data_IF_692213674328
#
_entry.id   IF_692213674328
#
_cell.length_a   1.000
_cell.length_b   1.000
_cell.length_c   1.000
_cell.angle_alpha   90.00
_cell.angle_beta   90.00
_cell.angle_gamma   90.00
#
_symmetry.space_group_name_H-M   'P 1'
#
loop_
_entity.id
_entity.type
_entity.pdbx_description
1 polymer ?
#
# COMPACT_ATOMS: atom_id res chain seq x y z
N UNK A 1 -0.51 -21.53 -26.47
CA UNK A 1 -0.37 -22.63 -25.57
C UNK A 1 -1.82 -23.80 -25.19
N UNK A 2 -1.67 -24.30 -24.56
CA UNK A 2 -2.58 -25.65 -24.44
C UNK A 2 -2.77 -26.07 -23.47
N UNK A 3 -3.85 -26.03 -22.67
CA UNK A 3 -4.86 -26.29 -21.44
C UNK A 3 -5.62 -27.85 -21.44
N UNK A 4 -5.68 -28.42 -20.71
CA UNK A 4 -6.67 -29.74 -20.64
C UNK A 4 -8.29 -28.93 -20.48
N UNK A 5 -8.91 -29.02 -21.54
CA UNK A 5 -10.56 -28.39 -21.73
C UNK A 5 -11.37 -29.46 -20.74
N UNK A 6 -12.40 -29.03 -20.11
CA UNK A 6 -13.69 -29.79 -19.48
C UNK A 6 -14.10 -30.95 -19.73
N UNK A 7 -13.25 -32.25 -19.75
CA UNK A 7 -13.74 -33.38 -20.15
C UNK A 7 -13.77 -33.33 -21.88
N UNK A 8 -12.82 -32.54 -22.58
CA UNK A 8 -13.23 -32.80 -24.15
C UNK A 8 -11.99 -32.59 -25.05
N UNK A 9 -10.40 -33.18 -24.18
CA UNK A 9 -9.56 -32.72 -24.92
C UNK A 9 -8.66 -31.58 -24.63
N UNK A 10 -7.31 -31.04 -25.16
CA UNK A 10 -6.48 -29.74 -25.48
C UNK A 10 -7.40 -28.90 -26.10
N UNK A 11 -7.24 -27.85 -25.47
CA UNK A 11 -7.96 -26.04 -26.09
C UNK A 11 -6.84 -25.12 -26.48
N UNK A 12 -6.95 -24.52 -27.03
CA UNK A 12 -5.85 -23.74 -27.22
C UNK A 12 -6.48 -22.49 -26.30
N UNK A 13 -5.29 -21.74 -25.51
CA UNK A 13 -5.45 -20.66 -24.54
C UNK A 13 -4.66 -19.59 -25.01
N UNK A 14 -5.30 -18.58 -24.70
CA UNK A 14 -4.51 -17.30 -24.48
C UNK A 14 -4.08 -17.58 -23.00
N UNK A 15 -2.84 -17.28 -22.40
CA UNK A 15 -2.45 -17.01 -21.28
C UNK A 15 -1.80 -15.37 -21.35
N UNK A 16 -2.12 -14.46 -19.87
CA UNK A 16 -1.92 -13.84 -19.87
C UNK A 16 -1.24 -13.20 -18.80
N UNK A 17 -0.33 -12.75 -18.61
CA UNK A 17 0.10 -12.08 -16.84
C UNK A 17 0.31 -10.59 -16.35
N UNK A 18 -0.53 -9.68 -15.56
CA UNK A 18 -0.37 -8.46 -14.73
C UNK A 18 -0.14 -8.30 -13.49
N UNK A 19 0.27 -6.97 -13.04
CA UNK A 19 0.32 -6.58 -12.13
C UNK A 19 -0.56 -5.90 -11.60
N UNK A 20 -1.12 -5.32 -10.55
CA UNK A 20 -2.25 -4.01 -10.34
C UNK A 20 -0.96 -3.41 -9.76
N UNK A 21 -0.73 -1.57 -10.15
CA UNK A 21 -0.30 -0.63 -9.68
C UNK A 21 -0.84 -0.61 -7.68
N UNK A 22 -0.18 -1.05 -7.04
CA UNK A 22 0.09 -0.54 -5.57
C UNK A 22 -0.96 -2.29 -4.37
N UNK A 23 -0.54 -2.88 -5.41
CA UNK A 23 -0.65 -4.54 -5.21
C UNK A 23 0.32 -5.26 -5.09
N UNK A 24 0.59 -6.39 -4.32
CA UNK A 24 1.68 -7.16 -3.85
C UNK A 24 1.66 -8.26 -5.34
N UNK A 25 0.60 -8.97 -5.98
CA UNK A 25 -0.17 -9.76 -6.36
C UNK A 25 0.06 -9.89 -7.97
N UNK A 26 1.02 -11.25 -8.66
CA UNK A 26 1.21 -11.04 -10.18
C UNK A 26 0.21 -12.11 -10.40
N UNK A 27 -1.29 -11.48 -10.91
CA UNK A 27 -2.28 -12.51 -12.10
C UNK A 27 -1.73 -13.09 -12.60
N UNK A 28 -1.79 -14.30 -13.12
CA UNK A 28 -2.18 -15.38 -14.06
C UNK A 28 -3.15 -15.42 -14.67
N UNK A 29 -3.88 -15.35 -15.68
CA UNK A 29 -4.97 -15.47 -16.30
C UNK A 29 -5.19 -16.62 -17.61
N UNK A 30 -5.89 -17.62 -17.84
CA UNK A 30 -5.94 -18.49 -18.88
C UNK A 30 -7.73 -18.37 -19.71
N UNK A 31 -7.32 -18.01 -20.62
CA UNK A 31 -8.71 -17.80 -22.04
C UNK A 31 -8.82 -18.79 -22.66
N UNK A 32 -10.03 -19.32 -22.71
CA UNK A 32 -10.05 -20.02 -24.12
C UNK A 32 -10.42 -19.54 -25.47
N UNK A 33 -9.44 -19.71 -26.33
CA UNK A 33 -8.50 -18.30 -27.41
C UNK A 33 -10.17 -19.03 -28.58
N UNK A 34 -10.82 -19.99 -28.54
CA UNK A 34 -11.76 -19.98 -29.03
C UNK A 34 -13.20 -19.05 -29.01
N UNK A 35 -13.38 -19.41 -27.66
CA UNK A 35 -14.86 -18.87 -26.55
C UNK A 35 -14.60 -17.69 -26.04
N UNK A 36 -13.44 -17.34 -25.82
CA UNK A 36 -13.05 -16.15 -24.67
C UNK A 36 -12.93 -16.61 -23.61
N UNK A 37 -14.03 -17.04 -22.84
CA UNK A 37 -14.22 -18.40 -21.55
C UNK A 37 -13.01 -17.92 -20.48
N UNK A 38 -13.15 -17.60 -19.84
CA UNK A 38 -12.01 -17.73 -18.40
C UNK A 38 -11.66 -18.93 -17.92
N UNK A 39 -10.90 -19.73 -18.17
CA UNK A 39 -10.15 -21.12 -18.17
C UNK A 39 -9.86 -20.88 -16.74
N UNK A 40 -9.28 -20.08 -16.24
CA UNK A 40 -8.19 -20.18 -15.01
C UNK A 40 -7.83 -18.34 -15.13
N UNK A 41 -7.16 -18.26 -13.24
CA UNK A 41 -7.24 -17.07 -12.22
C UNK A 41 -6.83 -17.08 -11.26
N UNK A 42 -4.86 -17.40 -11.10
CA UNK A 42 -5.06 -17.35 -9.90
C UNK A 42 -3.95 -16.53 -9.66
N UNK A 43 -3.19 -16.24 -8.45
CA UNK A 43 -2.31 -15.45 -8.09
C UNK A 43 -1.17 -16.77 -8.22
N UNK A 44 0.01 -15.70 -9.22
CA UNK A 44 1.51 -16.41 -9.75
C UNK A 44 2.38 -16.30 -8.80
N UNK A 45 2.12 -15.48 -7.54
CA UNK A 45 3.24 -15.00 -6.42
C UNK A 45 3.51 -16.22 -5.84
N UNK A 46 5.10 -16.17 -6.14
CA UNK A 46 5.66 -17.22 -4.14
C UNK A 46 5.26 -15.82 -2.87
N UNK A 47 5.24 -15.93 -1.88
CA UNK A 47 4.91 -15.34 -1.30
C UNK A 47 5.73 -15.70 0.50
N UNK A 48 6.63 -15.40 1.11
CA UNK A 48 7.38 -15.13 2.20
C UNK A 48 6.14 -14.71 3.37
N UNK A 49 6.92 -15.41 4.38
CA UNK A 49 6.39 -14.22 5.93
C UNK A 49 7.42 -14.14 6.79
N UNK A 50 7.11 -12.84 7.43
CA UNK A 50 7.95 -12.51 8.67
C UNK A 50 7.56 -12.54 9.76
N UNK A 51 7.63 -13.64 10.74
CA UNK A 51 7.05 -13.76 11.88
C UNK A 51 8.09 -13.45 13.35
N UNK A 52 7.74 -13.19 14.34
CA UNK A 52 8.78 -13.29 15.80
C UNK A 52 7.78 -13.25 16.94
N UNK A 53 8.51 -13.82 18.09
CA UNK A 53 7.75 -13.88 19.23
C UNK A 53 7.44 -12.55 19.59
N UNK A 54 6.53 -11.71 20.11
CA UNK A 54 6.18 -10.75 20.59
C UNK A 54 5.49 -10.77 21.85
N UNK A 55 5.04 -10.14 23.16
CA UNK A 55 3.84 -9.76 24.27
C UNK A 55 2.92 -9.00 23.69
N UNK A 56 1.45 -9.52 23.47
CA UNK A 56 0.36 -8.79 23.04
C UNK A 56 -0.06 -7.84 24.13
N UNK A 57 0.32 -7.69 24.93
CA UNK A 57 -0.02 -6.89 26.50
C UNK A 57 1.35 -6.29 26.94
N UNK A 58 0.97 -5.78 27.90
CA UNK A 58 2.07 -4.89 29.06
C UNK A 58 2.06 -6.03 30.14
N UNK A 59 0.99 -6.99 30.54
CA UNK A 59 1.42 -7.82 31.48
C UNK A 59 2.20 -9.27 30.93
N UNK A 60 2.62 -9.59 32.05
CA UNK A 60 3.11 -10.87 31.53
C UNK A 60 2.62 -12.10 31.01
N UNK A 61 2.17 -11.72 29.95
CA UNK A 61 1.46 -12.74 28.78
C UNK A 61 2.65 -13.53 28.08
N UNK A 62 2.57 -15.01 27.89
CA UNK A 62 3.44 -15.86 27.04
C UNK A 62 3.45 -14.85 26.34
N UNK A 63 4.73 -14.89 25.57
CA UNK A 63 5.09 -14.69 24.22
C UNK A 63 4.62 -15.59 22.91
N UNK A 64 4.11 -14.92 22.00
CA UNK A 64 3.55 -15.40 21.24
C UNK A 64 3.81 -15.14 19.46
N UNK A 65 3.90 -16.09 18.77
CA UNK A 65 4.43 -15.70 17.51
C UNK A 65 3.20 -15.38 16.84
N UNK A 66 4.12 -14.03 16.18
CA UNK A 66 3.25 -13.01 15.15
C UNK A 66 3.18 -12.37 13.99
N UNK A 67 2.56 -12.01 13.34
CA UNK A 67 3.34 -11.63 12.07
C UNK A 67 4.05 -10.36 12.09
N UNK A 68 5.25 -9.70 11.39
CA UNK A 68 5.81 -8.93 11.73
C UNK A 68 5.11 -7.45 10.80
N UNK A 69 4.39 -7.06 10.67
CA UNK A 69 3.81 -6.05 9.72
C UNK A 69 5.12 -4.42 9.87
N UNK A 70 5.10 -4.49 7.61
CA UNK A 70 5.92 -3.39 7.62
C UNK A 70 7.23 -3.55 7.75
N UNK A 71 8.17 -4.66 8.28
CA UNK A 71 9.71 -5.70 8.30
C UNK A 71 9.81 -5.17 7.12
N UNK A 72 11.12 -4.57 7.13
CA UNK A 72 12.10 -4.24 5.49
C UNK A 72 12.55 -6.19 5.33
N UNK A 73 12.74 -6.48 4.41
CA UNK A 73 12.99 -7.99 3.48
C UNK A 73 14.22 -7.46 2.14
N UNK A 74 14.06 -6.56 1.78
CA UNK A 74 15.14 -6.03 1.02
C UNK A 74 14.86 -4.47 0.81
N UNK A 75 15.89 -4.03 0.21
CA UNK A 75 16.05 -2.82 -0.61
C UNK A 75 14.94 -2.19 -1.27
N UNK A 76 13.71 -1.40 -0.45
CA UNK A 76 12.42 -0.85 -0.61
C UNK A 76 11.57 -1.30 -0.95
N UNK A 77 11.79 -3.20 -0.42
CA UNK A 77 10.69 -4.20 -0.26
C UNK A 77 10.27 -4.64 1.50
N UNK A 78 8.85 -4.59 1.28
CA UNK A 78 8.36 -4.53 2.92
C UNK A 78 7.16 -5.56 3.23
N UNK A 79 7.37 -6.24 4.28
CA UNK A 79 6.15 -7.23 4.44
C UNK A 79 4.84 -6.00 4.24
N UNK A 80 3.47 -6.45 4.50
CA UNK A 80 2.22 -5.87 4.61
C UNK A 80 1.57 -6.06 6.09
N UNK A 81 0.53 -5.65 5.87
CA UNK A 81 0.01 -5.59 7.14
C UNK A 81 -0.21 -7.17 8.37
N UNK A 82 -0.15 -8.31 7.24
CA UNK A 82 -0.13 -9.44 7.54
C UNK A 82 1.34 -10.42 7.66
N UNK A 83 2.30 -9.19 7.75
CA UNK A 83 3.98 -10.00 7.85
C UNK A 83 4.37 -11.20 6.22
N UNK A 84 3.35 -10.46 5.17
CA UNK A 84 3.39 -11.24 3.83
C UNK A 84 4.46 -10.13 3.07
N UNK A 85 5.53 -11.12 2.48
CA UNK A 85 6.32 -10.44 1.51
C UNK A 85 6.15 -11.06 0.16
N UNK A 86 6.58 -10.33 -1.23
CA UNK A 86 6.73 -11.20 -2.25
C UNK A 86 7.85 -11.87 -2.47
N UNK A 87 7.80 -13.09 -3.24
CA UNK A 87 9.16 -14.14 -3.20
C UNK A 87 9.28 -14.53 -1.87
N UNK A 88 10.36 -15.44 -1.83
CA UNK A 88 10.74 -16.25 -0.96
C UNK A 88 12.14 -16.27 -0.69
N UNK A 89 12.58 -14.83 -0.90
CA UNK A 89 14.44 -14.82 -0.56
C UNK A 89 14.32 -13.41 0.27
N UNK A 90 15.22 -13.16 1.25
CA UNK A 90 14.51 -11.68 1.45
C UNK A 90 15.79 -12.03 3.36
N UNK A 91 15.91 -10.62 3.88
CA UNK A 91 16.90 -10.36 5.14
C UNK A 91 16.39 -9.46 5.73
N UNK A 92 15.97 -9.41 6.84
CA UNK A 92 15.19 -8.43 8.15
C UNK A 92 16.13 -8.25 8.66
N UNK A 93 16.02 -7.02 9.07
CA UNK A 93 16.52 -6.47 10.14
C UNK A 93 15.73 -4.99 11.34
N UNK A 94 14.82 -5.37 10.82
CA UNK A 94 13.53 -4.72 11.49
C UNK A 94 13.82 -3.21 11.26
N UNK A 95 14.48 -2.62 9.94
CA UNK A 95 14.93 -1.81 9.53
C UNK A 95 12.93 -1.32 8.79
N UNK A 96 12.17 -1.17 9.19
CA UNK A 96 10.95 -1.40 9.04
C UNK A 96 10.55 -0.05 7.85
N UNK A 97 9.68 0.16 7.62
CA UNK A 97 9.08 1.28 6.37
C UNK A 97 8.53 2.36 7.44
N UNK A 98 8.23 1.88 8.66
CA UNK A 98 7.99 3.24 9.52
C UNK A 98 8.60 3.12 10.50
N UNK A 99 9.06 2.24 11.42
CA UNK A 99 9.81 1.51 12.78
C UNK A 99 11.27 1.23 12.04
N UNK A 100 11.99 1.92 12.77
CA UNK A 100 13.48 1.57 12.68
C UNK A 100 14.10 1.00 13.99
N UNK A 101 14.22 -0.46 14.22
CA UNK A 101 14.72 -1.18 15.74
C UNK A 101 16.60 -0.91 15.44
N UNK A 102 16.57 -0.26 17.26
CA UNK A 102 18.12 -0.26 17.35
C UNK A 102 17.94 -0.71 18.78
N UNK A 103 18.85 -2.17 18.87
CA UNK A 103 19.01 -3.03 20.05
C UNK A 103 20.20 -2.63 20.70
N UNK A 104 20.49 -2.11 21.86
CA UNK A 104 22.40 -2.06 22.51
C UNK A 104 22.97 -3.59 22.79
N UNK A 105 21.96 -4.31 23.08
CA UNK A 105 22.81 -5.39 22.55
C UNK A 105 23.49 -6.04 20.95
N UNK A 106 23.02 -5.40 20.31
CA UNK A 106 23.70 -5.39 18.87
C UNK A 106 22.86 -5.52 17.27
N UNK A 107 23.15 -5.39 16.36
CA UNK A 107 22.43 -5.98 15.16
C UNK A 107 21.54 -7.20 15.01
N UNK A 108 20.54 -6.87 14.41
CA UNK A 108 19.53 -7.84 13.99
C UNK A 108 19.67 -7.81 12.06
N UNK A 109 19.99 -9.66 11.85
CA UNK A 109 19.46 -9.75 10.98
C UNK A 109 19.17 -10.86 10.45
N UNK A 110 17.91 -11.58 10.03
CA UNK A 110 17.72 -12.99 9.92
C UNK A 110 17.44 -12.86 8.23
N UNK A 111 18.10 -14.22 7.21
CA UNK A 111 17.38 -14.74 6.43
C UNK A 111 16.16 -15.39 6.33
N UNK A 112 15.75 -15.30 5.17
CA UNK A 112 14.55 -16.18 4.86
C UNK A 112 14.83 -17.19 4.60
N UNK A 113 14.34 -18.27 4.87
CA UNK A 113 14.56 -19.76 5.28
C UNK A 113 14.10 -20.52 3.42
N UNK A 114 14.48 -21.46 3.27
CA UNK A 114 14.29 -22.11 1.83
C UNK A 114 12.58 -21.99 1.39
N UNK A 115 11.48 -21.87 2.18
CA UNK A 115 10.32 -21.96 1.62
C UNK A 115 9.83 -20.11 2.14
N UNK A 116 10.90 -19.26 2.41
CA UNK A 116 10.10 -18.00 2.27
C UNK A 116 10.01 -17.61 3.85
N UNK A 117 10.54 -17.93 5.07
CA UNK A 117 9.83 -17.69 6.30
C UNK A 117 10.95 -17.09 7.15
N UNK A 118 11.26 -16.02 7.24
CA UNK A 118 11.87 -15.10 7.84
C UNK A 118 11.64 -15.17 9.63
N UNK A 119 11.84 -16.25 10.38
CA UNK A 119 11.49 -16.37 11.70
C UNK A 119 12.50 -16.03 12.34
N UNK A 120 11.74 -14.56 13.43
CA UNK A 120 13.03 -14.61 14.36
C UNK A 120 12.59 -15.07 15.66
N UNK A 121 11.72 -15.99 15.36
CA UNK A 121 11.67 -16.83 16.92
C UNK A 121 11.13 -16.29 18.46
N UNK A 122 11.59 -17.17 19.39
CA UNK A 122 10.13 -16.94 20.50
C UNK A 122 11.37 -17.04 21.19
N UNK A 123 11.12 -16.39 22.81
CA UNK A 123 11.49 -17.09 23.95
C UNK A 123 13.27 -16.33 24.05
N UNK A 124 13.51 -15.30 23.85
CA UNK A 124 14.82 -15.00 24.03
C UNK A 124 15.32 -14.29 25.27
N UNK A 125 15.95 -14.70 25.82
CA UNK A 125 16.27 -13.96 26.97
C UNK A 125 16.49 -12.43 27.24
N UNK A 126 16.52 -12.12 28.43
CA UNK A 126 16.22 -10.47 28.62
C UNK A 126 17.29 -9.74 28.27
N UNK A 127 18.57 -10.15 28.65
CA UNK A 127 19.73 -9.58 28.50
C UNK A 127 20.91 -9.75 27.70
N UNK A 128 20.94 -9.42 26.50
CA UNK A 128 21.80 -9.69 25.40
C UNK A 128 22.68 -10.96 25.03
N UNK A 129 21.87 -12.10 26.02
CA UNK A 129 22.17 -13.13 26.30
C UNK A 129 21.50 -13.87 24.87
N UNK A 130 22.42 -14.46 24.60
CA UNK A 130 22.54 -15.47 22.79
C UNK A 130 21.06 -15.56 22.90
N UNK A 131 20.55 -15.03 21.42
CA UNK A 131 19.19 -15.15 21.02
C UNK A 131 19.11 -17.09 20.61
N UNK A 132 18.14 -17.74 21.00
CA UNK A 132 18.18 -19.37 20.99
C UNK A 132 17.84 -19.25 19.18
N UNK A 133 17.68 -18.83 18.01
CA UNK A 133 17.10 -18.58 17.68
C UNK A 133 17.48 -18.14 16.16
N UNK A 134 18.77 -17.25 16.58
CA UNK A 134 19.71 -16.48 15.48
C UNK A 134 19.24 -15.15 15.43
N UNK A 135 19.54 -14.44 14.15
CA UNK A 135 19.34 -13.11 13.77
C UNK A 135 20.02 -11.92 14.94
N UNK A 136 20.89 -12.08 15.15
CA UNK A 136 21.76 -11.24 15.74
C UNK A 136 21.69 -11.14 17.07
N UNK A 137 22.36 -10.73 18.09
CA UNK A 137 22.66 -9.98 19.21
C UNK A 137 21.20 -9.45 19.81
N UNK A 138 20.68 -8.39 18.91
CA UNK A 138 19.70 -7.64 19.22
C UNK A 138 18.71 -7.97 19.06
N UNK A 139 18.14 -9.16 18.40
CA UNK A 139 17.10 -10.24 18.36
C UNK A 139 16.27 -10.45 19.61
N UNK A 140 16.34 -8.90 20.29
CA UNK A 140 15.29 -9.73 22.03
C UNK A 140 13.96 -9.76 21.61
N UNK A 141 13.65 -10.34 22.87
CA UNK A 141 11.95 -10.33 22.58
C UNK A 141 11.19 -8.42 22.66
N UNK A 142 12.02 -8.00 23.56
CA UNK A 142 11.95 -6.51 23.37
C UNK A 142 11.66 -5.58 22.28
N UNK A 143 12.74 -5.87 21.59
CA UNK A 143 12.52 -5.48 19.87
C UNK A 143 11.73 -5.67 19.28
N UNK A 144 11.50 -7.32 19.33
CA UNK A 144 10.44 -7.77 18.49
C UNK A 144 9.24 -6.90 18.62
N UNK A 145 8.44 -6.99 20.26
CA UNK A 145 7.54 -6.60 20.81
C UNK A 145 7.01 -5.08 20.62
N UNK A 146 8.39 -4.51 20.78
CA UNK A 146 7.81 -2.98 19.90
C UNK A 146 7.97 -2.74 18.54
N UNK A 147 8.65 -3.34 17.92
CA UNK A 147 8.69 -3.45 16.55
C UNK A 147 7.21 -3.43 15.56
N UNK A 148 6.96 -4.79 16.74
CA UNK A 148 4.77 -5.42 16.23
C UNK A 148 3.63 -3.72 16.94
N UNK A 149 4.16 -3.30 18.22
CA UNK A 149 3.25 -3.13 18.88
C UNK A 149 3.16 -1.03 18.29
N UNK A 150 4.50 -0.73 17.77
CA UNK A 150 4.08 -0.05 17.09
C UNK A 150 3.68 0.40 15.96
N UNK A 151 4.05 -0.31 15.38
CA UNK A 151 3.60 -0.90 13.69
C UNK A 151 1.71 -1.03 13.82
N UNK A 152 1.60 -2.16 14.65
CA UNK A 152 0.00 -1.73 15.15
C UNK A 152 -0.28 -0.77 15.71
N UNK A 153 -0.01 -0.25 15.99
CA UNK A 153 -0.76 1.58 16.53
C UNK A 153 -0.89 2.29 15.33
N UNK A 154 0.38 2.16 14.39
CA UNK A 154 0.15 2.93 13.65
C UNK A 154 -1.05 2.38 12.76
N UNK A 155 -1.51 1.41 12.50
CA UNK A 155 -2.30 0.71 11.43
C UNK A 155 -3.34 1.20 11.90
N UNK A 156 -3.81 0.96 13.28
CA UNK A 156 -4.87 1.39 14.06
C UNK A 156 -5.13 2.97 13.57
N UNK A 157 -3.97 3.79 13.94
CA UNK A 157 -4.38 4.96 13.68
C UNK A 157 -4.92 5.69 12.24
N UNK A 158 -4.09 4.99 11.17
CA UNK A 158 -4.40 5.34 9.79
C UNK A 158 -5.70 4.76 9.47
N UNK A 159 -6.28 3.28 9.86
CA UNK A 159 -7.48 3.16 9.87
C UNK A 159 -9.14 4.53 10.59
N UNK A 160 -8.70 5.04 12.08
CA UNK A 160 -9.35 5.95 12.63
C UNK A 160 -9.48 7.05 11.20
N UNK A 161 -7.84 7.43 10.44
CA UNK A 161 -7.87 8.51 9.99
C UNK A 161 -8.77 8.30 8.94
N UNK A 162 -8.42 7.11 8.16
CA UNK A 162 -9.48 6.92 6.74
C UNK A 162 -10.39 7.16 7.22
N UNK A 163 -11.45 6.79 7.94
CA UNK A 163 -12.50 6.70 8.34
C UNK A 163 -12.94 7.79 8.64
N UNK A 164 -12.39 9.01 9.46
CA UNK A 164 -12.73 10.03 9.52
C UNK A 164 -12.94 10.86 7.87
N UNK A 165 -12.10 11.27 6.93
CA UNK A 165 -11.53 11.42 5.92
C UNK A 165 -12.75 11.36 4.77
N UNK A 166 -13.17 9.52 5.00
CA UNK A 166 -14.66 8.97 4.44
C UNK A 166 -15.51 9.55 4.79
N UNK A 167 -16.32 10.12 6.52
CA UNK A 167 -16.84 10.62 6.75
C UNK A 167 -16.73 12.25 6.14
N UNK A 168 -16.10 13.18 6.62
CA UNK A 168 -16.06 13.94 5.57
C UNK A 168 -16.31 14.48 4.47
N UNK A 169 -15.60 13.39 3.79
CA UNK A 169 -15.96 13.50 2.16
C UNK A 169 -17.47 13.19 2.07
N UNK A 170 -18.09 12.48 2.83
CA UNK A 170 -19.84 11.87 2.41
C UNK A 170 -20.46 13.17 3.09
N UNK A 171 -19.68 13.94 4.09
CA UNK A 171 -20.43 15.26 4.17
C UNK A 171 -20.10 16.30 3.27
N UNK A 172 -19.39 16.85 2.54
CA UNK A 172 -18.81 17.43 1.61
C UNK A 172 -19.48 17.22 0.10
N UNK A 173 -19.96 16.66 -0.17
CA UNK A 173 -20.77 15.81 -1.49
C UNK A 173 -22.69 16.08 -1.44
N UNK A 174 -23.08 16.20 -0.19
CA UNK A 174 -24.24 17.15 -0.16
C UNK A 174 -24.02 18.52 -0.54
N UNK A 175 -22.99 19.21 0.35
CA UNK A 175 -22.42 20.43 0.17
C UNK A 175 -22.27 21.06 -1.68
N UNK A 176 -21.42 20.13 -1.87
CA UNK A 176 -21.18 20.48 -3.34
C UNK A 176 -22.18 20.29 -4.58
N UNK A 177 -23.44 19.13 -4.07
CA UNK A 177 -24.38 18.94 -5.15
C UNK A 177 -25.33 20.37 -4.69
N UNK A 178 -25.86 21.03 -3.20
CA UNK A 178 -26.73 22.59 -3.01
C UNK A 178 -25.61 23.69 -3.78
N UNK A 179 -24.24 23.78 -3.88
CA UNK A 179 -23.93 24.43 -4.67
C UNK A 179 -24.04 24.49 -5.91
N UNK A 180 -23.79 23.68 -6.60
CA UNK A 180 -24.33 23.04 -7.50
C UNK A 180 -25.59 23.68 -8.50
N UNK A 181 -26.83 23.47 -7.65
CA UNK A 181 -27.63 23.55 -7.66
C UNK A 181 -28.72 24.93 -7.55
N UNK A 182 -27.91 25.99 -6.71
CA UNK A 182 -28.38 27.35 -6.10
C UNK A 182 -27.19 28.06 -7.87
N UNK A 183 -26.23 27.51 -8.15
CA UNK A 183 -25.77 27.97 -9.66
C UNK A 183 -26.79 27.72 -10.67
N UNK A 184 -27.63 26.32 -10.51
CA UNK A 184 -28.17 26.53 -12.06
C UNK A 184 -29.60 27.35 -11.92
N UNK A 185 -29.40 27.72 -10.72
CA UNK A 185 -30.89 28.44 -10.06
C UNK A 185 -30.54 30.12 -10.16
N UNK A 186 -29.65 30.00 -9.77
CA UNK A 186 -29.25 32.06 -9.98
C UNK A 186 -28.63 32.14 -11.74
N UNK A 187 -28.59 31.29 -12.67
CA UNK A 187 -27.92 31.29 -14.02
C UNK A 187 -29.56 31.81 -14.80
N UNK A 188 -30.64 30.63 -14.09
CA UNK A 188 -31.93 31.35 -14.43
C UNK A 188 -32.80 32.67 -14.31
N UNK A 189 -32.27 32.97 -13.49
CA UNK A 189 -32.78 34.67 -13.11
C UNK A 189 -31.88 35.76 -13.24
N UNK A 190 -30.52 35.81 -13.97
CA UNK A 190 -29.73 36.44 -15.12
C UNK A 190 -30.77 37.29 -15.98
N UNK A 191 -31.28 38.80 -15.97
CA UNK A 191 -32.24 39.43 -16.90
C UNK A 191 -31.06 39.72 -18.13
N UNK A 192 -31.87 38.93 -19.11
CA UNK A 192 -31.20 39.45 -20.77
C UNK A 192 -30.97 40.53 -20.84
N UNK A 193 -29.71 41.22 -20.63
CA UNK A 193 -28.79 42.33 -20.83
C UNK A 193 -28.71 41.78 -22.85
N UNK A 194 -29.50 42.75 -23.28
CA UNK A 194 -29.37 43.37 -24.58
C UNK A 194 -28.06 43.43 -25.21
N UNK A 195 -27.75 43.72 -26.65
CA UNK A 195 -26.56 43.67 -27.20
C UNK A 195 -25.81 45.19 -26.84
N UNK A 196 -25.07 45.44 -25.93
CA UNK A 196 -24.59 46.75 -25.72
C UNK A 196 -24.05 47.76 -27.52
N UNK A 197 -24.18 48.50 -27.27
CA UNK A 197 -24.33 49.21 -28.33
C UNK A 197 -22.44 49.69 -28.51
N UNK A 198 -21.86 49.14 -29.67
CA UNK A 198 -20.59 49.39 -30.26
C UNK A 198 -20.08 50.93 -30.00
N UNK A 199 -19.55 51.19 -29.10
CA UNK A 199 -18.76 52.41 -28.76
C UNK A 199 -17.53 52.79 -30.23
N UNK A 200 -17.95 53.14 -31.26
CA UNK A 200 -16.73 53.83 -32.50
C UNK A 200 -15.23 54.03 -31.87
N UNK A 201 -14.56 53.55 -32.12
CA UNK A 201 -12.98 54.27 -31.80
C UNK A 201 -12.99 55.52 -32.63
N UNK A 202 -13.11 56.22 -32.22
CA UNK A 202 -12.48 58.00 -32.70
C UNK A 202 -10.90 57.88 -32.97
N UNK A 203 -10.65 57.09 -33.98
CA UNK A 203 -8.79 57.06 -33.95
C UNK A 203 -8.18 58.84 -33.89
N UNK A 204 -7.63 59.37 -33.09
CA UNK A 204 -7.13 60.55 -33.32
C UNK A 204 -5.67 60.28 -33.55
N UNK A 205 -5.55 60.55 -34.87
CA UNK A 205 -3.93 60.81 -35.45
C UNK A 205 -3.50 62.29 -34.77
N UNK A 206 -2.39 61.67 -33.52
CA UNK A 206 -1.46 62.33 -33.17
C UNK A 206 -0.20 62.67 -34.35
N UNK A 207 -0.11 63.40 -34.90
CA UNK A 207 1.23 63.94 -36.05
C UNK A 207 2.39 64.18 -35.23
N UNK A 208 3.11 63.94 -36.01
CA UNK A 208 4.62 63.80 -35.99
C UNK A 208 5.30 65.17 -36.55
N UNK A 209 5.19 65.95 -35.67
CA UNK A 209 6.84 67.12 -35.80
C UNK A 209 7.71 66.69 -35.86
N UNK A 210 8.42 66.59 -36.83
CA UNK A 210 10.27 66.97 -36.99
C UNK A 210 10.45 67.99 -36.55
N UNK A 211 11.41 68.26 -35.97
CA UNK A 211 12.72 69.82 -36.37
C UNK A 211 13.84 68.79 -35.58
N UNK A 212 14.77 69.55 -36.31
CA UNK A 212 16.00 69.79 -36.86
C UNK A 212 17.05 69.63 -35.92
#
# INVERSE_FOLDING_TARGET
GYAPGNGRGLVGVWEFSFRREGTVGTWRGRVDAASGKLLEFIDANEYGSATGGAYRSDRPATEVVLPLPWANVASGVYTNSAGIFSGTTGTTTLQGQYVRMSDSCGSISKAADGSGVLALGSGTGTDCTIPSTGGGAGNTHATRTQFYMINRAKEIGRGWLQRLLERLDGQLLPLGQRLRQHRRAAGRLAPRVGPWPRLERRQRLVGRQRHG
#
